data_IF_723871959975
#
_entry.id   IF_723871959975
#
_cell.length_a   1.000
_cell.length_b   1.000
_cell.length_c   1.000
_cell.angle_alpha   90.00
_cell.angle_beta   90.00
_cell.angle_gamma   90.00
#
_symmetry.space_group_name_H-M   'P 1'
#
loop_
_entity.id
_entity.type
_entity.pdbx_description
1 polymer ?
#
# COMPACT_ATOMS: atom_id res chain seq x y z
N UNK A 1 -5.20 -19.38 24.56
CA UNK A 1 -4.57 -18.61 23.31
C UNK A 1 -5.05 -17.36 23.39
N UNK A 2 -6.31 -16.53 23.65
CA UNK A 2 -7.22 -15.59 23.99
C UNK A 2 -6.59 -14.83 25.34
N UNK A 3 -5.91 -15.29 26.05
CA UNK A 3 -5.84 -14.60 27.26
C UNK A 3 -4.32 -14.50 27.59
N UNK A 4 -3.35 -15.44 26.88
CA UNK A 4 -1.90 -15.12 26.56
C UNK A 4 -1.34 -13.99 25.57
N UNK A 5 -2.74 -13.71 25.22
CA UNK A 5 -1.69 -12.76 23.83
C UNK A 5 -1.96 -11.17 24.60
N UNK A 6 -3.51 -11.53 25.46
CA UNK A 6 -3.85 -10.22 26.51
C UNK A 6 -2.93 -9.97 27.42
N UNK A 7 -1.89 -10.76 27.73
CA UNK A 7 -1.14 -10.74 28.74
C UNK A 7 0.63 -9.87 27.77
N UNK A 8 0.58 -10.29 27.02
CA UNK A 8 1.55 -10.07 26.25
C UNK A 8 2.03 -8.63 25.64
N UNK A 9 0.42 -8.09 25.65
CA UNK A 9 0.25 -6.89 24.82
C UNK A 9 0.78 -5.69 26.07
N UNK A 10 0.51 -6.20 27.40
CA UNK A 10 0.84 -5.52 28.53
C UNK A 10 2.28 -5.72 28.97
N UNK A 11 2.72 -6.12 28.68
CA UNK A 11 4.41 -6.40 29.18
C UNK A 11 5.06 -5.06 28.74
N UNK A 12 4.74 -4.19 27.46
CA UNK A 12 5.65 -3.24 26.55
C UNK A 12 5.71 -2.02 27.34
N UNK A 13 5.32 -1.73 28.47
CA UNK A 13 5.32 -0.41 28.92
C UNK A 13 6.37 -0.39 29.69
N UNK A 14 6.86 1.13 29.49
CA UNK A 14 8.15 1.41 29.96
C UNK A 14 7.78 2.17 31.46
N UNK A 15 8.73 2.02 32.49
CA UNK A 15 8.58 2.57 33.40
C UNK A 15 8.76 3.84 33.84
N UNK A 16 7.61 4.51 34.64
CA UNK A 16 7.81 5.93 34.92
C UNK A 16 8.83 6.78 36.55
N UNK A 17 9.69 7.45 35.93
CA UNK A 17 10.36 8.33 37.11
C UNK A 17 11.76 8.71 36.70
N UNK A 18 11.74 9.75 36.37
CA UNK A 18 13.38 10.49 36.90
C UNK A 18 12.78 12.00 36.86
N UNK A 19 12.74 12.57 37.68
CA UNK A 19 12.36 14.53 37.93
C UNK A 19 13.69 15.40 37.45
N UNK A 20 13.94 16.13 37.50
CA UNK A 20 14.31 17.50 36.83
C UNK A 20 14.17 18.41 37.26
N UNK A 21 15.02 19.71 38.00
CA UNK A 21 14.79 20.63 38.79
C UNK A 21 14.05 22.19 38.10
N UNK A 22 13.54 22.57 39.10
CA UNK A 22 12.93 24.22 38.11
C UNK A 22 13.73 25.07 37.78
N UNK A 23 13.82 25.45 36.77
CA UNK A 23 14.35 26.92 36.08
C UNK A 23 12.96 27.20 35.54
N UNK A 24 12.43 28.46 36.54
CA UNK A 24 11.57 29.95 36.30
C UNK A 24 11.74 30.38 34.82
N UNK A 25 10.84 30.88 33.73
CA UNK A 25 10.63 31.36 33.05
C UNK A 25 9.27 31.55 32.79
N UNK A 26 8.70 32.55 32.36
CA UNK A 26 7.39 32.94 32.19
C UNK A 26 7.15 32.67 30.74
N UNK A 27 7.09 31.58 30.04
CA UNK A 27 6.85 31.48 28.50
C UNK A 27 5.05 31.74 28.84
N UNK A 28 4.63 32.81 27.48
CA UNK A 28 3.63 32.52 27.28
C UNK A 28 2.23 31.48 26.89
N UNK A 29 1.52 31.10 27.96
CA UNK A 29 0.83 29.67 27.52
C UNK A 29 0.34 29.84 26.09
N UNK A 30 1.25 29.42 24.97
CA UNK A 30 0.45 28.79 24.06
C UNK A 30 -0.88 27.81 24.64
N UNK A 31 -1.90 28.09 24.34
CA UNK A 31 -3.50 26.99 24.64
C UNK A 31 -3.40 26.05 23.43
N UNK A 32 -2.72 25.07 24.43
CA UNK A 32 -2.71 24.36 23.25
C UNK A 32 -3.72 23.44 23.03
N UNK A 33 -4.21 23.09 22.35
CA UNK A 33 -5.49 22.97 21.35
C UNK A 33 -5.91 21.42 21.75
N UNK A 34 -6.85 20.97 22.91
CA UNK A 34 -6.62 19.55 23.08
C UNK A 34 -6.74 18.48 21.70
N UNK A 35 -5.63 17.95 21.86
CA UNK A 35 -5.82 16.94 21.00
C UNK A 35 -7.10 15.90 20.42
N UNK A 36 -7.22 15.66 19.47
CA UNK A 36 -8.40 14.91 19.24
C UNK A 36 -7.66 13.43 19.35
N UNK A 37 -9.15 12.83 20.06
CA UNK A 37 -9.17 11.74 20.47
C UNK A 37 -9.28 10.41 19.76
N UNK A 38 -8.45 9.70 19.65
CA UNK A 38 -8.57 8.61 18.65
C UNK A 38 -9.64 7.32 19.46
N UNK A 39 -10.47 7.16 19.00
CA UNK A 39 -11.64 5.91 19.56
C UNK A 39 -10.95 4.88 19.99
N UNK A 40 -10.29 4.11 19.00
CA UNK A 40 -9.51 2.56 19.05
C UNK A 40 -8.19 2.62 17.89
N UNK A 41 -7.07 2.05 18.91
CA UNK A 41 -6.10 1.56 18.48
C UNK A 41 -5.93 2.15 16.57
N UNK A 42 -4.74 2.25 15.90
CA UNK A 42 -4.39 1.55 15.31
C UNK A 42 -2.92 1.02 15.05
N UNK A 43 -2.78 -0.19 14.28
CA UNK A 43 -1.48 -0.73 13.75
C UNK A 43 -0.36 -0.28 13.59
N UNK A 44 0.57 0.18 13.92
CA UNK A 44 1.72 0.62 13.67
C UNK A 44 2.76 -0.63 13.12
N UNK A 45 3.11 -0.41 11.79
CA UNK A 45 4.41 -1.40 11.16
C UNK A 45 5.44 -0.89 10.38
N UNK A 46 6.18 -0.78 11.50
CA UNK A 46 7.49 0.38 11.27
C UNK A 46 8.15 -0.32 10.36
N UNK A 47 9.34 0.39 9.94
CA UNK A 47 10.16 -0.24 8.76
C UNK A 47 11.19 0.38 8.34
N UNK A 48 12.28 0.15 7.58
CA UNK A 48 13.48 0.13 7.04
C UNK A 48 14.47 1.42 6.98
N UNK A 49 15.37 1.51 6.59
CA UNK A 49 16.26 2.46 5.93
C UNK A 49 15.52 3.91 6.01
N UNK A 50 16.02 5.01 5.04
CA UNK A 50 15.45 6.07 4.92
C UNK A 50 13.70 6.33 5.75
N UNK A 51 12.90 5.01 4.56
CA UNK A 51 11.61 5.34 5.05
C UNK A 51 10.94 5.46 6.80
N UNK A 52 11.84 4.69 7.70
CA UNK A 52 12.09 4.79 8.48
C UNK A 52 12.29 6.08 9.37
N UNK A 53 12.80 6.54 8.89
CA UNK A 53 13.31 7.99 9.38
C UNK A 53 12.37 8.87 9.18
N UNK A 54 12.33 8.81 7.92
CA UNK A 54 10.77 9.46 7.72
C UNK A 54 9.13 9.38 8.09
N UNK A 55 9.56 8.31 8.50
CA UNK A 55 8.04 7.92 9.20
C UNK A 55 7.91 8.24 10.57
N UNK A 56 9.32 8.09 11.38
CA UNK A 56 9.83 8.76 12.77
C UNK A 56 9.09 10.49 12.88
N UNK A 57 9.68 11.18 11.28
CA UNK A 57 9.67 12.26 11.75
C UNK A 57 7.80 12.68 11.54
N UNK A 58 7.45 11.91 10.25
CA UNK A 58 5.46 12.39 9.85
C UNK A 58 5.12 12.19 11.68
N UNK A 59 5.22 11.04 12.32
CA UNK A 59 4.68 11.15 13.92
C UNK A 59 5.14 11.86 15.00
N UNK A 60 6.60 12.81 14.82
CA UNK A 60 6.63 13.40 15.85
C UNK A 60 5.95 14.90 15.83
N UNK A 61 6.11 15.25 14.38
CA UNK A 61 5.60 16.84 13.66
C UNK A 61 3.97 16.74 13.22
N UNK A 62 3.83 15.48 12.59
CA UNK A 62 2.09 15.65 12.03
C UNK A 62 1.34 15.04 12.49
N UNK A 63 1.30 13.34 13.53
CA UNK A 63 0.32 12.85 14.33
C UNK A 63 0.17 13.47 15.40
N UNK A 64 1.97 12.90 16.23
CA UNK A 64 1.09 13.06 17.85
C UNK A 64 1.09 14.24 18.64
N UNK A 65 1.69 15.43 17.72
CA UNK A 65 1.21 16.79 18.28
C UNK A 65 -0.35 17.07 18.15
N UNK A 66 -1.07 16.33 17.46
CA UNK A 66 -2.62 16.62 16.82
C UNK A 66 -3.17 15.63 17.67
N UNK A 67 -2.96 13.89 17.39
CA UNK A 67 -3.75 13.50 18.12
C UNK A 67 -3.40 12.44 19.03
N UNK A 68 -4.25 12.21 20.10
CA UNK A 68 -4.33 11.12 21.46
C UNK A 68 -4.33 10.04 20.49
N UNK A 69 -3.89 9.33 20.46
CA UNK A 69 -4.09 8.29 19.27
C UNK A 69 -2.82 6.98 20.36
N UNK A 70 -3.70 5.48 20.12
CA UNK A 70 -3.20 4.55 20.82
C UNK A 70 -2.76 3.86 19.50
N UNK A 71 -1.16 3.74 19.31
CA UNK A 71 -0.76 2.72 18.39
C UNK A 71 0.03 1.35 18.64
N UNK A 72 -0.39 0.20 18.53
CA UNK A 72 -0.02 -1.11 18.56
C UNK A 72 1.19 -1.50 17.76
N UNK A 73 2.39 -0.96 18.26
CA UNK A 73 3.84 -0.76 17.57
C UNK A 73 4.31 -1.92 17.10
N UNK A 74 4.55 -2.54 16.08
CA UNK A 74 5.60 -3.81 15.26
C UNK A 74 6.50 -3.12 14.77
N UNK A 75 7.74 -3.87 15.25
CA UNK A 75 8.91 -3.23 14.23
C UNK A 75 9.02 -4.43 13.33
N UNK A 76 9.05 -4.22 11.94
CA UNK A 76 8.77 -4.66 10.91
C UNK A 76 10.30 -4.30 10.16
N UNK A 77 11.34 -3.95 11.06
CA UNK A 77 12.72 -3.64 10.51
C UNK A 77 13.79 -5.19 10.41
N UNK A 78 14.46 -5.20 8.91
CA UNK A 78 15.13 -6.07 9.15
C UNK A 78 15.80 -6.73 10.24
N UNK A 79 16.19 -6.43 11.14
CA UNK A 79 16.91 -6.93 12.26
C UNK A 79 16.04 -7.55 13.18
N UNK A 80 14.66 -7.00 13.74
CA UNK A 80 13.94 -7.55 14.58
C UNK A 80 13.08 -8.40 14.00
N UNK A 81 12.65 -8.28 12.05
CA UNK A 81 12.44 -9.99 11.91
C UNK A 81 13.27 -11.08 11.64
N UNK A 82 14.54 -10.63 12.09
CA UNK A 82 15.55 -11.60 11.29
C UNK A 82 15.56 -11.98 13.25
N UNK A 83 15.42 -11.59 14.24
CA UNK A 83 15.31 -11.90 15.39
C UNK A 83 14.44 -12.92 15.85
N UNK A 84 13.31 -12.51 15.33
CA UNK A 84 11.59 -13.50 15.55
C UNK A 84 11.01 -14.11 14.71
N UNK A 85 12.29 -14.71 13.70
CA UNK A 85 12.29 -15.49 12.47
C UNK A 85 10.85 -15.06 11.61
N UNK A 86 10.90 -14.22 11.38
CA UNK A 86 9.77 -13.59 10.71
C UNK A 86 8.26 -13.07 11.60
N UNK A 87 8.34 -13.96 12.91
CA UNK A 87 6.92 -14.33 13.30
C UNK A 87 6.12 -12.58 14.02
N UNK A 88 7.19 -12.12 14.17
CA UNK A 88 6.70 -10.04 14.08
C UNK A 88 5.65 -9.99 13.11
N UNK A 89 5.56 -10.59 11.66
CA UNK A 89 5.04 -10.29 10.67
C UNK A 89 3.72 -10.63 10.83
N UNK A 90 3.68 -11.97 11.16
CA UNK A 90 1.96 -12.32 11.17
C UNK A 90 2.00 -12.06 12.38
N UNK A 91 2.41 -11.69 13.44
CA UNK A 91 1.65 -11.17 14.69
C UNK A 91 0.98 -9.69 13.98
N UNK A 92 1.84 -8.82 13.81
CA UNK A 92 1.17 -7.24 13.14
C UNK A 92 -0.09 -7.53 12.29
N UNK A 93 -0.24 -8.50 11.13
CA UNK A 93 -1.05 -9.09 10.33
C UNK A 93 -2.25 -9.51 11.00
N UNK A 94 -2.12 -10.16 12.83
CA UNK A 94 -3.31 -10.96 12.96
C UNK A 94 -3.60 -9.57 13.86
N UNK A 95 -3.20 -8.99 14.53
CA UNK A 95 -3.05 -7.84 15.12
C UNK A 95 -4.01 -6.50 14.03
N UNK A 96 -3.35 -6.77 12.75
CA UNK A 96 -4.78 -5.79 12.09
C UNK A 96 -6.16 -6.13 12.17
N UNK A 97 -5.95 -7.77 11.15
CA UNK A 97 -7.37 -8.10 11.46
C UNK A 97 -7.89 -8.12 12.45
N UNK A 98 -7.65 -8.02 13.79
CA UNK A 98 -8.32 -7.32 14.98
C UNK A 98 -9.02 -6.25 15.04
N UNK A 99 -8.07 -5.43 14.69
CA UNK A 99 -8.08 -4.30 15.27
C UNK A 99 -8.92 -3.17 13.59
N UNK A 100 -8.63 -3.57 12.64
CA UNK A 100 -9.50 -3.03 11.35
C UNK A 100 -8.60 -2.15 10.65
N UNK A 101 -7.42 -1.58 11.53
CA UNK A 101 -6.84 -1.09 10.87
C UNK A 101 -5.19 -0.55 10.84
N UNK A 102 -4.60 -0.68 10.07
CA UNK A 102 -2.91 -0.69 9.98
C UNK A 102 -2.50 0.15 9.19
N UNK A 103 -1.28 0.87 9.32
CA UNK A 103 -0.34 1.85 8.79
C UNK A 103 1.21 1.24 8.90
N UNK A 104 1.39 1.08 7.43
CA UNK A 104 2.53 0.28 7.44
C UNK A 104 3.99 1.29 6.63
N UNK A 105 5.20 1.63 7.16
CA UNK A 105 6.21 1.92 6.45
C UNK A 105 6.99 0.88 5.30
N UNK A 106 7.50 1.32 5.15
CA UNK A 106 8.42 0.42 3.98
C UNK A 106 9.26 -0.25 4.30
N UNK A 107 9.12 -1.51 3.91
CA UNK A 107 10.27 -3.17 4.43
C UNK A 107 11.16 -3.58 3.72
N UNK A 108 12.23 -3.56 3.70
CA UNK A 108 13.16 -4.75 2.87
C UNK A 108 12.50 -5.73 2.84
N UNK A 109 12.99 -6.12 1.18
CA UNK A 109 12.68 -7.99 1.17
C UNK A 109 13.90 -8.39 0.68
N UNK A 110 14.97 -8.99 1.40
CA UNK A 110 16.08 -9.06 1.07
C UNK A 110 16.33 -10.37 0.13
N UNK A 111 17.39 -9.77 -0.67
CA UNK A 111 18.17 -10.75 -1.73
C UNK A 111 19.59 -11.85 -1.20
N UNK A 112 20.42 -12.18 -1.76
CA UNK A 112 21.84 -13.03 -1.08
C UNK A 112 22.44 -11.76 -0.93
N UNK A 113 22.41 -10.19 -1.20
CA UNK A 113 23.32 -9.16 -0.69
C UNK A 113 22.95 -8.76 0.40
N UNK A 114 21.36 -8.35 0.71
CA UNK A 114 21.24 -8.10 1.69
C UNK A 114 21.30 -9.44 2.76
N UNK A 115 21.27 -10.24 2.78
CA UNK A 115 21.35 -11.45 3.91
C UNK A 115 22.60 -11.30 4.40
N UNK A 116 23.90 -11.56 3.68
CA UNK A 116 24.99 -10.84 3.86
C UNK A 116 25.31 -9.68 4.24
N UNK A 117 24.83 -8.36 4.45
CA UNK A 117 24.65 -7.71 4.70
C UNK A 117 24.37 -6.96 6.24
N UNK A 118 23.21 -7.68 6.67
CA UNK A 118 22.43 -7.40 7.77
C UNK A 118 23.00 -9.19 8.84
N UNK A 119 24.00 -9.97 8.00
CA UNK A 119 24.11 -11.25 8.81
C UNK A 119 22.73 -11.87 8.65
N UNK A 120 22.01 -11.97 7.90
CA UNK A 120 20.94 -12.75 8.77
C UNK A 120 20.44 -13.98 8.13
N UNK A 121 20.01 -14.86 9.10
CA UNK A 121 19.57 -16.50 9.27
C UNK A 121 19.17 -17.02 8.17
N UNK A 122 18.65 -16.27 7.17
CA UNK A 122 17.85 -16.82 6.31
C UNK A 122 17.74 -15.66 5.28
N UNK A 123 17.16 -15.93 3.84
CA UNK A 123 16.46 -15.10 3.12
C UNK A 123 14.88 -14.84 3.12
N UNK A 124 14.53 -14.25 4.23
CA UNK A 124 13.24 -14.10 4.44
C UNK A 124 12.27 -13.75 3.31
N UNK A 125 10.91 -14.37 3.69
CA UNK A 125 10.32 -13.62 2.43
C UNK A 125 10.01 -12.35 2.72
N UNK A 126 8.82 -11.53 1.61
CA UNK A 126 8.51 -10.15 1.58
C UNK A 126 7.24 -10.00 2.54
N UNK A 127 7.01 -9.35 3.49
CA UNK A 127 6.77 -9.20 4.78
C UNK A 127 4.97 -8.50 3.83
N UNK A 128 5.42 -8.01 2.59
CA UNK A 128 4.04 -7.35 2.14
C UNK A 128 3.69 -8.44 1.49
N UNK A 129 3.86 -9.73 1.32
CA UNK A 129 3.39 -10.85 0.65
C UNK A 129 2.86 -11.12 1.96
N UNK A 130 3.90 -11.67 3.26
CA UNK A 130 2.73 -12.15 4.30
C UNK A 130 1.55 -11.56 4.79
N UNK A 131 1.75 -10.32 4.59
CA UNK A 131 0.36 -9.81 5.73
C UNK A 131 -0.75 -9.63 4.26
N UNK A 132 -0.46 -9.48 3.16
CA UNK A 132 -1.59 -9.74 2.13
C UNK A 132 -2.48 -11.36 2.14
N UNK A 133 -1.19 -12.52 2.18
CA UNK A 133 -1.59 -13.76 2.27
C UNK A 133 -2.47 -13.94 3.32
N UNK A 134 -2.34 -12.99 4.42
CA UNK A 134 -3.00 -13.08 5.80
C UNK A 134 -4.49 -12.39 5.92
N UNK A 135 -4.39 -10.94 5.47
CA UNK A 135 -5.68 -10.30 5.51
C UNK A 135 -6.62 -10.34 4.61
N UNK A 136 -5.99 -11.24 3.19
CA UNK A 136 -6.57 -10.77 2.09
C UNK A 136 -6.96 -9.90 1.12
N UNK A 137 -7.52 -9.72 0.40
CA UNK A 137 -8.03 -8.51 -0.35
C UNK A 137 -7.74 -7.58 -1.47
N UNK A 138 -7.79 -6.62 -1.49
CA UNK A 138 -7.42 -6.28 -2.80
C UNK A 138 -6.31 -4.64 -2.60
N UNK A 139 -5.42 -4.79 -3.52
CA UNK A 139 -4.48 -3.32 -3.06
C UNK A 139 -4.95 -2.58 -4.13
N UNK A 140 -5.74 -0.86 -3.78
CA UNK A 140 -5.51 0.00 -4.45
C UNK A 140 -4.74 0.90 -4.50
N UNK A 141 -3.94 1.32 -5.63
CA UNK A 141 -3.16 2.14 -5.85
C UNK A 141 -3.90 3.50 -6.18
N UNK A 142 -3.67 4.81 -5.97
CA UNK A 142 -4.41 6.08 -6.69
C UNK A 142 -2.90 6.86 -6.59
N UNK A 143 -3.09 7.60 -7.62
CA UNK A 143 -2.13 8.96 -7.91
C UNK A 143 -2.57 9.64 -6.94
N UNK A 144 -1.42 10.69 -6.08
CA UNK A 144 -1.76 11.93 -5.57
C UNK A 144 -1.65 13.20 -6.57
N UNK A 145 -2.32 13.76 -7.27
CA UNK A 145 -2.25 14.63 -8.27
C UNK A 145 -1.68 16.34 -7.71
N UNK A 146 -0.78 17.10 -7.84
CA UNK A 146 -0.46 17.91 -7.87
C UNK A 146 -0.19 18.59 -9.18
N UNK A 147 -1.21 19.72 -9.04
CA UNK A 147 -1.60 20.57 -10.83
C UNK A 147 -0.12 20.89 -10.94
N UNK A 148 0.91 21.53 -10.40
CA UNK A 148 2.38 22.39 -10.71
C UNK A 148 3.02 20.82 -11.25
N UNK A 149 3.12 19.64 -10.61
CA UNK A 149 3.79 18.47 -11.01
C UNK A 149 3.35 18.17 -12.70
N UNK A 150 4.15 18.33 -13.80
CA UNK A 150 4.38 17.70 -14.74
C UNK A 150 3.63 15.96 -14.90
N UNK A 151 2.95 16.00 -15.71
CA UNK A 151 2.76 14.49 -15.94
C UNK A 151 3.38 13.98 -17.01
N UNK A 152 3.99 12.76 -17.11
CA UNK A 152 4.45 12.66 -18.76
C UNK A 152 3.29 11.87 -19.51
N UNK A 153 2.32 11.60 -19.35
CA UNK A 153 1.23 11.84 -20.14
C UNK A 153 0.20 12.95 -19.77
N UNK A 154 0.35 14.17 -20.93
CA UNK A 154 -0.50 15.30 -20.19
C UNK A 154 -1.93 14.88 -19.91
N UNK A 155 -2.08 14.13 -20.56
CA UNK A 155 -3.70 13.76 -20.86
C UNK A 155 -4.58 13.14 -19.69
N UNK A 156 -3.61 12.65 -18.58
CA UNK A 156 -4.14 12.33 -17.40
C UNK A 156 -4.73 13.60 -16.13
N UNK A 157 -5.73 14.13 -16.54
CA UNK A 157 -6.37 14.90 -15.38
C UNK A 157 -7.06 14.66 -14.37
N UNK A 158 -7.58 12.66 -14.61
CA UNK A 158 -7.68 12.18 -13.18
C UNK A 158 -7.24 10.97 -12.87
N UNK A 159 -7.39 10.87 -11.38
CA UNK A 159 -7.22 9.37 -11.42
C UNK A 159 -6.80 8.16 -12.01
N UNK A 160 -5.82 7.27 -12.54
CA UNK A 160 -6.37 6.03 -12.90
C UNK A 160 -5.45 5.08 -11.70
N UNK A 161 -6.98 4.49 -10.84
CA UNK A 161 -6.93 4.12 -10.07
C UNK A 161 -6.94 2.49 -10.16
N UNK A 162 -5.38 1.83 -9.61
CA UNK A 162 -5.27 0.17 -9.76
C UNK A 162 -5.84 -0.51 -8.86
N UNK A 163 -6.22 -1.46 -9.27
CA UNK A 163 -6.92 -2.56 -8.11
C UNK A 163 -6.08 -4.31 -8.55
N UNK A 164 -5.29 -3.88 -7.71
CA UNK A 164 -4.35 -5.56 -7.35
C UNK A 164 -5.32 -6.63 -7.10
N UNK A 165 -5.56 -7.85 -7.81
CA UNK A 165 -5.58 -8.95 -7.21
C UNK A 165 -4.29 -9.25 -6.00
N UNK A 166 -4.22 -9.49 -5.05
CA UNK A 166 -3.36 -9.74 -4.07
C UNK A 166 -2.52 -11.11 -3.90
N UNK A 167 -3.62 -12.12 -4.80
CA UNK A 167 -3.49 -13.36 -4.24
C UNK A 167 -3.20 -14.04 -5.58
N UNK A 168 -2.44 -15.30 -5.65
CA UNK A 168 -2.07 -16.76 -6.43
C UNK A 168 -1.53 -16.05 -7.68
N UNK A 169 -1.43 -16.29 -8.79
CA UNK A 169 -0.62 -16.37 -9.63
C UNK A 169 0.68 -16.80 -9.89
N UNK A 170 1.55 -15.61 -10.53
CA UNK A 170 2.90 -15.54 -10.70
C UNK A 170 3.67 -15.80 -9.33
N UNK A 171 2.83 -15.25 -8.76
CA UNK A 171 3.31 -14.92 -6.90
C UNK A 171 3.32 -15.82 -6.34
N UNK A 172 2.46 -17.01 -6.37
CA UNK A 172 2.29 -18.66 -5.74
C UNK A 172 2.61 -19.30 -6.86
N UNK A 173 3.43 -18.91 -8.09
CA UNK A 173 3.77 -20.25 -8.63
C UNK A 173 4.48 -21.01 -7.69
N UNK A 174 4.80 -22.55 -8.77
CA UNK A 174 6.04 -23.64 -8.91
C UNK A 174 6.32 -23.67 -9.78
N UNK A 175 7.97 -23.26 -9.47
CA UNK A 175 9.04 -23.12 -11.22
C UNK A 175 10.04 -24.31 -10.42
N UNK A 176 10.69 -24.34 -11.47
CA UNK A 176 11.76 -25.43 -11.61
C UNK A 176 12.93 -25.79 -12.88
N UNK A 177 13.75 -25.98 -12.76
CA UNK A 177 14.87 -26.05 -14.06
C UNK A 177 14.28 -27.74 -14.29
N UNK A 178 13.78 -27.82 -15.62
CA UNK A 178 13.83 -28.75 -16.42
C UNK A 178 15.73 -29.52 -16.99
N UNK A 179 16.08 -30.72 -16.13
CA UNK A 179 17.19 -31.01 -16.17
C UNK A 179 17.97 -31.50 -18.06
N UNK A 180 16.82 -32.13 -18.62
CA UNK A 180 17.13 -32.40 -19.77
C UNK A 180 15.84 -32.90 -20.71
N UNK A 181 15.76 -33.93 -21.67
CA UNK A 181 14.97 -34.30 -22.73
C UNK A 181 13.70 -35.10 -21.24
N UNK A 182 12.29 -35.03 -21.83
CA UNK A 182 11.98 -34.98 -21.02
C UNK A 182 10.40 -34.62 -21.32
N UNK A 183 9.08 -35.20 -20.46
CA UNK A 183 7.60 -34.51 -20.58
C UNK A 183 7.68 -34.11 -19.55
N UNK A 184 6.97 -33.16 -19.74
CA UNK A 184 6.19 -32.20 -18.76
C UNK A 184 4.68 -32.60 -18.73
N UNK A 185 3.84 -32.84 -17.28
CA UNK A 185 2.63 -33.47 -16.72
C UNK A 185 2.15 -32.30 -15.70
N UNK A 186 0.74 -31.28 -16.16
CA UNK A 186 0.27 -31.05 -14.90
C UNK A 186 -0.87 -32.20 -14.37
N UNK A 187 -0.92 -32.30 -12.98
CA UNK A 187 -2.19 -33.51 -12.77
C UNK A 187 -2.65 -33.07 -11.41
N UNK A 188 -3.87 -32.87 -11.84
CA UNK A 188 -4.78 -32.93 -10.71
C UNK A 188 -5.39 -34.15 -9.73
N UNK A 189 -5.46 -34.13 -8.15
CA UNK A 189 -5.76 -35.67 -7.82
C UNK A 189 -7.18 -35.19 -6.84
N UNK A 190 -8.29 -34.95 -7.25
CA UNK A 190 -9.49 -34.85 -6.16
C UNK A 190 -9.04 -36.09 -5.03
N UNK A 191 -10.00 -35.26 -4.19
CA UNK A 191 -9.84 -36.03 -2.44
C UNK A 191 -10.88 -37.41 -3.01
N UNK A 192 -11.95 -37.58 -3.68
CA UNK A 192 -12.41 -38.65 -4.53
C UNK A 192 -11.46 -39.58 -5.02
N UNK A 193 -10.48 -39.10 -5.23
CA UNK A 193 -9.37 -39.76 -6.30
C UNK A 193 -9.43 -40.16 -7.60
N UNK A 194 -10.48 -38.83 -8.15
CA UNK A 194 -10.26 -38.59 -9.64
C UNK A 194 -9.20 -37.86 -9.60
N UNK A 195 -8.54 -38.27 -11.11
CA UNK A 195 -7.33 -37.53 -11.80
C UNK A 195 -7.67 -37.04 -12.81
N UNK A 196 -7.17 -35.81 -13.06
CA UNK A 196 -7.16 -34.59 -14.80
C UNK A 196 -5.73 -34.63 -14.92
N UNK A 197 -5.13 -35.08 -15.76
CA UNK A 197 -4.06 -35.41 -16.18
C UNK A 197 -3.78 -34.39 -17.26
N UNK A 198 -2.96 -33.62 -17.60
CA UNK A 198 -2.42 -33.00 -19.23
C UNK A 198 -0.90 -33.25 -19.35
N UNK A 199 -0.94 -32.99 -20.53
CA UNK A 199 0.39 -33.57 -21.31
C UNK A 199 0.86 -31.83 -21.72
N UNK A 200 1.93 -30.86 -20.90
CA UNK A 200 1.93 -29.64 -21.20
C UNK A 200 3.47 -29.95 -22.22
N UNK A 201 3.80 -30.11 -22.20
CA UNK A 201 5.09 -30.17 -23.15
C UNK A 201 6.06 -31.49 -23.17
N UNK A 202 6.90 -31.71 -24.07
CA UNK A 202 7.32 -32.76 -24.72
C UNK A 202 9.26 -32.01 -24.81
N UNK A 203 9.94 -31.72 -23.44
CA UNK A 203 11.11 -31.29 -23.99
C UNK A 203 11.98 -31.88 -24.69
N UNK A 204 12.56 -31.10 -25.68
CA UNK A 204 13.98 -32.21 -26.16
C UNK A 204 15.51 -31.97 -25.75
N UNK A 205 15.38 -31.08 -24.56
CA UNK A 205 16.56 -30.92 -23.94
C UNK A 205 16.16 -30.03 -22.17
N UNK A 206 17.16 -29.53 -22.01
CA UNK A 206 17.03 -28.55 -20.66
C UNK A 206 16.04 -27.44 -20.96
N UNK A 207 15.61 -26.79 -19.97
CA UNK A 207 14.45 -26.26 -20.02
C UNK A 207 13.50 -25.52 -18.17
N UNK A 208 13.31 -24.68 -18.78
CA UNK A 208 12.11 -24.28 -17.17
C UNK A 208 10.96 -24.37 -17.26
N UNK A 209 10.29 -24.69 -16.11
CA UNK A 209 8.51 -25.11 -16.39
C UNK A 209 8.14 -24.57 -14.89
N UNK A 210 6.92 -23.91 -15.31
CA UNK A 210 5.97 -23.40 -14.17
C UNK A 210 4.76 -23.83 -13.93
N UNK A 211 4.21 -23.56 -12.78
CA UNK A 211 2.83 -23.85 -12.60
C UNK A 211 2.27 -22.79 -11.87
N UNK A 212 1.30 -22.27 -11.69
CA UNK A 212 0.24 -21.11 -11.54
C UNK A 212 -1.10 -21.65 -10.96
N UNK A 213 -1.93 -21.30 -9.86
CA UNK A 213 -3.13 -20.95 -9.55
C UNK A 213 -3.52 -20.11 -8.95
N UNK A 214 -5.13 -19.92 -9.17
CA UNK A 214 -5.70 -19.14 -8.16
C UNK A 214 -7.41 -19.51 -7.75
N UNK A 215 -8.37 -19.52 -6.38
CA UNK A 215 -9.36 -19.86 -5.69
C UNK A 215 -10.45 -18.86 -6.70
N UNK A 216 -11.46 -19.20 -7.06
CA UNK A 216 -13.13 -18.51 -7.54
C UNK A 216 -13.37 -17.46 -6.21
N UNK A 217 -13.12 -17.99 -4.85
CA UNK A 217 -13.54 -17.12 -3.76
C UNK A 217 -12.55 -15.90 -3.98
N UNK A 218 -11.62 -16.31 -3.95
CA UNK A 218 -10.51 -14.92 -4.20
C UNK A 218 -10.97 -14.65 -5.30
N UNK A 219 -10.75 -14.24 -6.52
CA UNK A 219 -12.05 -14.17 -7.20
C UNK A 219 -12.52 -13.48 -7.29
N UNK A 220 -13.74 -13.78 -6.42
CA UNK A 220 -15.03 -13.17 -6.27
C UNK A 220 -15.04 -12.49 -5.45
N UNK A 221 -13.92 -12.33 -4.20
CA UNK A 221 -13.94 -11.35 -3.28
C UNK A 221 -12.92 -10.41 -3.61
N UNK A 222 -12.42 -10.41 -5.09
CA UNK A 222 -11.72 -9.41 -5.74
C UNK A 222 -13.06 -8.88 -6.82
N UNK A 223 -13.86 -9.17 -7.16
CA UNK A 223 -14.78 -8.68 -7.85
C UNK A 223 -15.39 -7.71 -7.12
N UNK A 224 -15.83 -8.04 -5.78
CA UNK A 224 -16.75 -7.66 -4.73
C UNK A 224 -16.04 -6.27 -4.58
N UNK A 225 -14.31 -6.18 -3.93
CA UNK A 225 -13.60 -5.19 -3.53
C UNK A 225 -13.59 -4.48 -4.39
N UNK A 226 -13.39 -4.51 -5.79
CA UNK A 226 -13.31 -3.53 -7.13
C UNK A 226 -14.47 -2.77 -7.02
N UNK A 227 -15.26 -3.89 -7.65
CA UNK A 227 -16.80 -3.16 -7.48
C UNK A 227 -17.50 -1.98 -6.42
N UNK A 228 -17.44 -2.46 -4.93
CA UNK A 228 -17.63 -1.61 -3.71
C UNK A 228 -16.81 -0.24 -3.73
N UNK A 229 -15.28 -0.27 -4.04
CA UNK A 229 -14.66 0.56 -4.65
C UNK A 229 -15.00 1.37 -5.72
N UNK A 230 -14.90 1.17 -6.14
CA UNK A 230 -15.61 2.11 -7.68
C UNK A 230 -17.25 2.31 -7.40
N UNK A 231 -17.94 1.84 -7.11
CA UNK A 231 -19.33 2.62 -6.75
C UNK A 231 -18.68 3.16 -5.17
N UNK A 232 -17.90 3.43 -4.70
CA UNK A 232 -18.09 4.21 -3.21
C UNK A 232 -17.16 5.61 -4.11
N UNK A 233 -16.21 5.45 -4.91
CA UNK A 233 -15.86 6.59 -5.56
C UNK A 233 -16.66 7.05 -6.95
N UNK A 234 -17.92 6.84 -7.32
CA UNK A 234 -18.32 7.12 -8.29
C UNK A 234 -17.44 7.00 -9.51
N UNK A 235 -16.68 5.94 -9.91
CA UNK A 235 -15.96 6.04 -11.02
C UNK A 235 -16.76 4.64 -11.60
N UNK A 236 -16.13 4.52 -13.39
CA UNK A 236 -16.01 3.25 -13.57
C UNK A 236 -15.29 2.85 -13.75
N UNK A 237 -15.87 0.90 -13.67
CA UNK A 237 -14.90 0.03 -13.06
C UNK A 237 -14.08 -1.02 -14.34
N UNK A 238 -13.18 -1.22 -14.65
CA UNK A 238 -12.61 -1.89 -15.93
C UNK A 238 -11.62 -3.19 -15.36
N UNK A 239 -12.23 -4.44 -15.68
CA UNK A 239 -11.13 -5.68 -15.51
C UNK A 239 -10.37 -5.62 -16.68
N UNK A 240 -9.49 -6.04 -16.64
CA UNK A 240 -8.27 -7.04 -17.71
C UNK A 240 -7.81 -8.32 -17.78
N UNK A 241 -7.66 -8.52 -18.33
CA UNK A 241 -6.97 -9.93 -18.66
C UNK A 241 -6.68 -10.40 -20.01
N UNK A 242 -5.78 -11.04 -20.48
CA UNK A 242 -6.04 -11.58 -21.56
C UNK A 242 -6.22 -13.49 -22.13
N UNK A 243 -7.92 -13.30 -21.90
CA UNK A 243 -8.49 -14.59 -22.18
C UNK A 243 -8.44 -15.32 -23.23
N UNK A 244 -8.22 -14.07 -24.29
CA UNK A 244 -8.07 -14.47 -25.52
C UNK A 244 -6.74 -15.87 -25.86
N UNK A 245 -5.37 -15.57 -25.09
CA UNK A 245 -4.73 -16.49 -25.10
C UNK A 245 -4.98 -17.73 -23.29
N UNK A 246 -5.27 -17.05 -22.21
CA UNK A 246 -5.30 -17.99 -21.25
C UNK A 246 -6.68 -17.86 -21.00
N UNK A 247 -7.36 -18.46 -21.76
CA UNK A 247 -8.94 -18.94 -22.68
C UNK A 247 -9.50 -19.02 -21.18
N UNK A 248 -8.88 -20.57 -20.60
CA UNK A 248 -10.00 -21.05 -19.39
C UNK A 248 -9.67 -20.39 -17.84
N UNK A 249 -7.89 -19.94 -17.37
CA UNK A 249 -7.51 -19.40 -16.74
C UNK A 249 -8.23 -17.80 -16.24
N UNK A 250 -7.79 -17.25 -17.03
CA UNK A 250 -8.01 -15.59 -17.02
C UNK A 250 -9.86 -15.41 -17.63
N UNK A 251 -10.51 -16.30 -18.49
CA UNK A 251 -11.78 -16.57 -18.80
C UNK A 251 -12.24 -16.52 -17.36
N UNK A 252 -12.27 -17.31 -16.78
CA UNK A 252 -12.44 -17.70 -15.45
C UNK A 252 -12.71 -16.58 -14.28
N UNK A 253 -11.65 -15.68 -14.49
CA UNK A 253 -12.01 -14.34 -14.12
C UNK A 253 -13.29 -13.10 -14.49
N UNK A 254 -12.93 -13.42 -15.81
CA UNK A 254 -13.89 -12.30 -16.27
C UNK A 254 -15.34 -13.01 -16.36
N UNK A 255 -15.91 -14.57 -16.14
CA UNK A 255 -16.99 -14.96 -15.82
C UNK A 255 -17.69 -14.45 -14.19
N UNK A 256 -16.00 -14.70 -13.79
CA UNK A 256 -16.81 -14.76 -12.04
C UNK A 256 -17.18 -12.75 -11.66
N UNK A 257 -16.25 -12.47 -12.52
CA UNK A 257 -16.67 -10.68 -12.77
C UNK A 257 -18.07 -10.47 -12.82
N UNK A 258 -18.29 -10.82 -14.02
CA UNK A 258 -19.64 -10.92 -14.55
C UNK A 258 -20.90 -11.07 -13.71
N UNK A 259 -21.19 -12.31 -12.86
CA UNK A 259 -21.55 -13.09 -12.02
C UNK A 259 -21.88 -12.29 -10.91
N UNK A 260 -20.99 -11.50 -10.37
CA UNK A 260 -20.94 -10.91 -9.31
C UNK A 260 -21.37 -9.35 -9.69
N UNK A 261 -21.40 -8.75 -10.96
CA UNK A 261 -21.86 -7.93 -11.24
C UNK A 261 -23.14 -7.73 -11.51
N UNK A 262 -23.92 -8.80 -12.25
CA UNK A 262 -25.37 -8.95 -12.71
C UNK A 262 -25.80 -9.06 -11.69
N UNK A 263 -25.54 -10.04 -10.38
CA UNK A 263 -26.01 -10.48 -9.46
C UNK A 263 -26.45 -9.54 -8.07
N UNK A 264 -25.42 -8.69 -8.24
CA UNK A 264 -24.98 -7.83 -6.40
C UNK A 264 -24.49 -6.39 -7.35
N UNK A 265 -24.69 -5.78 -8.19
CA UNK A 265 -23.96 -4.75 -8.46
C UNK A 265 -24.66 -3.75 -9.51
N UNK A 266 -24.98 -4.46 -10.54
CA UNK A 266 -26.05 -3.69 -11.42
C UNK A 266 -26.67 -2.59 -11.41
N UNK A 267 -27.57 -3.02 -10.68
CA UNK A 267 -28.42 -1.63 -10.12
C UNK A 267 -27.81 -0.68 -9.61
N UNK A 268 -26.97 -1.04 -8.84
CA UNK A 268 -25.96 0.18 -8.22
C UNK A 268 -25.39 1.48 -8.64
N UNK A 269 -24.26 0.47 -9.78
CA UNK A 269 -24.09 0.83 -10.82
C UNK A 269 -24.61 1.72 -11.34
N UNK A 270 -26.06 0.99 -11.91
CA UNK A 270 -27.25 1.98 -12.68
C UNK A 270 -27.63 3.22 -12.78
N UNK A 271 -27.93 3.54 -10.76
CA UNK A 271 -27.99 3.93 -9.94
C UNK A 271 -27.01 5.52 -9.99
N UNK A 272 -25.61 4.87 -10.01
CA UNK A 272 -24.65 6.05 -9.50
C UNK A 272 -24.45 6.59 -11.46
N UNK A 273 -24.98 5.96 -12.49
CA UNK A 273 -24.34 6.30 -13.92
C UNK A 273 -23.25 5.82 -14.34
N UNK A 274 -22.71 4.46 -13.59
CA UNK A 274 -21.20 4.51 -13.66
C UNK A 274 -21.17 2.86 -14.24
N UNK A 275 -20.88 2.48 -14.86
CA UNK A 275 -20.47 1.14 -15.77
C UNK A 275 -19.31 0.15 -15.31
N UNK A 276 -19.53 -1.05 -15.44
CA UNK A 276 -18.49 -2.28 -15.43
C UNK A 276 -17.98 -2.55 -16.71
N UNK A 277 -17.51 -2.88 -17.44
CA UNK A 277 -16.48 -3.51 -18.52
C UNK A 277 -15.50 -4.41 -18.29
N UNK A 278 -15.26 -5.67 -18.57
CA UNK A 278 -14.18 -6.38 -18.94
C UNK A 278 -13.09 -5.97 -20.39
N UNK A 279 -12.30 -5.60 -20.60
CA UNK A 279 -11.58 -5.73 -21.69
C UNK A 279 -10.04 -6.21 -21.72
N UNK A 280 -9.38 -6.81 -22.74
CA UNK A 280 -8.27 -6.88 -22.60
C UNK A 280 -7.15 -6.57 -22.59
N UNK A 281 -6.02 -7.04 -22.00
CA UNK A 281 -5.07 -5.74 -20.99
C UNK A 281 -4.33 -5.20 -21.96
N UNK A 282 -4.01 -5.91 -23.28
CA UNK A 282 -2.98 -4.38 -24.33
C UNK A 282 -4.06 -3.73 -24.85
N UNK A 283 -5.81 -3.69 -24.78
CA UNK A 283 -6.49 -2.82 -25.24
C UNK A 283 -6.67 -1.38 -24.06
N UNK A 284 -6.66 -2.54 -22.52
CA UNK A 284 -6.84 -1.73 -21.37
C UNK A 284 -5.73 -0.48 -21.49
N UNK A 285 -4.57 -1.31 -21.37
CA UNK A 285 -3.29 -0.54 -21.42
C UNK A 285 -3.24 0.86 -23.15
N UNK A 286 -3.65 0.57 -24.57
CA UNK A 286 -4.18 1.79 -25.33
C UNK A 286 -4.91 2.41 -24.85
N UNK A 287 -6.06 2.17 -23.88
CA UNK A 287 -7.08 2.95 -23.38
C UNK A 287 -7.00 4.00 -22.53
N UNK A 288 -5.89 3.54 -21.53
CA UNK A 288 -5.47 4.16 -20.25
C UNK A 288 -4.57 5.49 -20.67
N UNK A 289 -3.58 5.37 -21.91
CA UNK A 289 -3.01 6.38 -22.31
C UNK A 289 -3.70 6.98 -23.17
N UNK A 290 -4.81 7.32 -23.64
CA UNK A 290 -5.86 7.89 -24.58
C UNK A 290 -7.04 8.69 -23.58
N UNK A 291 -6.99 8.25 -22.32
CA UNK A 291 -8.23 8.58 -21.68
C UNK A 291 -7.63 9.65 -20.37
N UNK A 292 -8.41 10.30 -20.11
CA UNK A 292 -8.80 11.32 -19.08
C UNK A 292 -7.86 10.54 -17.78
N UNK A 293 -8.26 9.65 -17.04
CA UNK A 293 -8.31 8.89 -16.28
C UNK A 293 -9.52 8.78 -15.63
N UNK A 294 -9.88 9.03 -14.29
CA UNK A 294 -11.57 8.99 -13.28
C UNK A 294 -11.75 7.56 -13.86
N UNK A 295 -11.24 6.39 -13.98
CA UNK A 295 -11.47 4.88 -13.12
C UNK A 295 -10.66 4.56 -13.17
N UNK A 296 -11.46 3.06 -12.35
CA UNK A 296 -10.84 1.95 -11.25
C UNK A 296 -10.47 0.45 -12.61
N UNK A 297 -9.23 0.53 -12.31
CA UNK A 297 -8.68 -1.24 -13.12
C UNK A 297 -8.55 -1.58 -12.18
N UNK A 298 -8.94 -3.14 -12.44
CA UNK A 298 -9.04 -3.96 -11.38
C UNK A 298 -8.14 -4.91 -12.85
N UNK A 299 -6.55 -5.33 -12.27
CA UNK A 299 -6.07 -5.87 -12.67
C UNK A 299 -5.44 -7.30 -11.94
N UNK A 300 -5.10 -8.42 -12.76
CA UNK A 300 -4.67 -9.69 -12.00
C UNK A 300 -3.54 -9.06 -11.25
N UNK A 301 -3.02 -9.70 -10.58
CA UNK A 301 -1.60 -9.66 -9.36
C UNK A 301 -0.40 -9.33 -10.26
N UNK A 302 -0.10 -10.00 -11.36
CA UNK A 302 1.37 -9.62 -12.04
C UNK A 302 1.04 -8.28 -12.83
N UNK A 303 -0.26 -8.53 -13.60
CA UNK A 303 -1.04 -7.21 -14.44
C UNK A 303 -0.58 -5.78 -13.67
N UNK A 304 -1.44 -6.20 -12.23
CA UNK A 304 -1.32 -4.37 -11.20
C UNK A 304 -0.39 -4.32 -10.82
N UNK A 305 0.71 -5.04 -10.40
CA UNK A 305 1.92 -4.86 -9.93
C UNK A 305 2.98 -3.77 -10.94
N UNK A 306 2.98 -4.50 -12.21
CA UNK A 306 3.51 -3.42 -13.41
C UNK A 306 2.77 -2.43 -13.61
N UNK A 307 1.26 -2.36 -13.81
CA UNK A 307 0.72 -1.35 -13.99
C UNK A 307 0.57 -0.23 -13.05
N UNK A 308 0.45 -1.05 -11.99
CA UNK A 308 0.45 0.42 -11.01
C UNK A 308 1.85 1.61 -11.27
N UNK A 309 3.08 1.07 -10.94
CA UNK A 309 4.22 1.02 -11.42
C UNK A 309 4.25 2.40 -12.66
N UNK A 310 3.76 1.64 -13.49
CA UNK A 310 3.44 2.49 -14.86
C UNK A 310 2.88 3.71 -14.99
N UNK A 311 1.74 3.38 -14.38
CA UNK A 311 0.50 4.93 -14.05
C UNK A 311 1.46 5.80 -13.01
N UNK A 312 2.05 5.35 -12.14
CA UNK A 312 2.60 6.35 -10.83
C UNK A 312 3.73 6.69 -11.53
N UNK A 313 4.96 6.41 -12.54
CA UNK A 313 5.53 7.31 -13.14
C UNK A 313 4.86 8.19 -13.83
N UNK A 314 3.75 7.71 -14.96
CA UNK A 314 3.00 8.65 -15.82
C UNK A 314 2.24 9.96 -15.24
N UNK A 315 2.17 10.00 -13.81
CA UNK A 315 1.61 10.76 -13.01
C UNK A 315 2.96 11.76 -12.78
N UNK A 316 4.32 11.25 -12.53
CA UNK A 316 5.45 11.66 -12.31
C UNK A 316 6.38 11.01 -11.34
N UNK A 317 5.88 10.59 -10.19
CA UNK A 317 6.78 10.05 -9.44
C UNK A 317 5.62 8.93 -8.43
N UNK A 318 6.81 7.71 -7.91
CA UNK A 318 6.48 6.43 -7.42
C UNK A 318 5.67 7.50 -6.15
N UNK A 319 6.69 8.40 -5.94
CA UNK A 319 6.43 9.23 -4.55
C UNK A 319 4.93 9.69 -4.53
N UNK A 320 4.51 9.57 -5.07
CA UNK A 320 2.92 10.44 -5.71
C UNK A 320 2.19 9.40 -5.41
N UNK A 321 2.13 8.24 -5.17
CA UNK A 321 1.52 6.81 -5.33
C UNK A 321 1.07 6.33 -3.87
N UNK A 322 -0.36 6.83 -3.40
CA UNK A 322 -1.07 5.47 -2.61
C UNK A 322 -0.53 4.24 -2.86
N UNK A 323 -0.86 3.24 -1.23
CA UNK A 323 -1.00 1.97 -1.32
C UNK A 323 -1.72 1.51 -0.59
N UNK A 324 -3.08 0.95 -1.08
CA UNK A 324 -4.12 0.40 0.25
C UNK A 324 -4.50 -1.05 0.20
N UNK A 325 -4.73 -1.72 1.02
CA UNK A 325 -5.15 -2.80 1.34
C UNK A 325 -6.62 -3.04 1.64
N UNK A 326 -7.54 -3.39 1.22
CA UNK A 326 -8.63 -3.49 1.53
C UNK A 326 -9.47 -4.63 1.45
N UNK A 327 -9.89 -5.16 2.43
CA UNK A 327 -10.29 -6.55 2.51
C UNK A 327 -12.05 -6.41 1.86
N UNK A 328 -11.95 -7.50 1.10
CA UNK A 328 -13.69 -7.36 0.37
C UNK A 328 -14.72 -6.79 0.87
N UNK A 329 -14.81 -7.03 2.17
CA UNK A 329 -15.97 -6.41 3.33
C UNK A 329 -15.85 -4.90 3.89
N UNK A 330 -14.32 -4.66 3.19
CA UNK A 330 -14.20 -3.36 3.57
C UNK A 330 -13.70 -2.90 5.39
N UNK A 331 -13.86 -3.81 5.91
CA UNK A 331 -13.72 -3.78 7.16
C UNK A 331 -12.08 -3.26 7.53
N UNK A 332 -11.24 -4.05 7.04
CA UNK A 332 -9.62 -4.26 7.66
C UNK A 332 -8.66 -3.42 6.35
N UNK A 333 -8.21 -2.58 6.25
CA UNK A 333 -7.69 -1.81 5.88
C UNK A 333 -6.17 -1.37 6.54
N UNK A 334 -5.08 -1.94 5.42
CA UNK A 334 -3.75 -1.52 5.60
C UNK A 334 -3.10 -0.90 4.40
N UNK A 335 -2.79 0.62 4.94
CA UNK A 335 -2.15 1.66 4.19
C UNK A 335 -1.07 1.76 4.15
N UNK A 336 0.07 1.86 3.03
CA UNK A 336 1.35 1.35 3.00
C UNK A 336 1.16 3.25 1.81
N UNK A 337 3.44 3.58 1.74
CA UNK A 337 3.59 3.91 0.69
C UNK A 337 4.00 2.93 -0.53
N UNK A 338 3.45 3.23 -1.65
CA UNK A 338 4.19 2.25 -2.89
C UNK A 338 5.44 1.73 -3.24
N UNK A 339 6.17 2.89 -2.57
CA UNK A 339 7.74 2.68 -2.92
C UNK A 339 8.44 2.20 -1.73
N UNK A 340 9.59 1.71 -2.45
CA UNK A 340 10.93 1.11 -1.23
C UNK A 340 11.15 1.94 -0.51
N UNK A 341 12.17 1.18 0.51
CA UNK A 341 12.56 1.77 1.42
C UNK A 341 13.71 3.16 1.47
N UNK A 342 14.30 3.24 0.32
CA UNK A 342 14.69 4.63 -0.67
C UNK A 342 16.43 4.50 0.01
N UNK A 343 17.06 3.38 -0.18
CA UNK A 343 17.96 2.89 0.38
C UNK A 343 19.13 4.26 -0.10
N UNK A 344 19.16 4.48 -1.43
CA UNK A 344 20.13 5.62 -1.51
C UNK A 344 20.70 6.78 -0.91
N UNK A 345 18.94 7.13 -0.21
CA UNK A 345 19.22 8.79 0.55
C UNK A 345 19.33 7.83 1.99
N UNK A 346 19.43 6.85 2.30
CA UNK A 346 19.66 6.59 3.37
C UNK A 346 21.53 6.23 3.69
N UNK A 347 21.90 5.80 2.88
CA UNK A 347 23.53 5.73 2.31
C UNK A 347 23.89 6.77 2.97
N UNK A 348 23.22 7.88 1.97
CA UNK A 348 23.96 9.42 2.58
C UNK A 348 23.40 9.75 3.74
N UNK A 349 22.26 9.82 4.24
CA UNK A 349 22.37 10.45 5.25
C UNK A 349 23.55 9.21 6.74
N UNK A 350 23.60 7.72 6.21
CA UNK A 350 24.55 7.45 7.53
C UNK A 350 25.75 8.16 7.43
N UNK A 351 26.35 8.81 6.45
CA UNK A 351 27.33 9.72 6.27
C UNK A 351 27.03 11.00 6.42
N UNK A 352 26.40 11.42 7.69
CA UNK A 352 25.86 12.87 7.69
C UNK A 352 25.44 13.75 6.68
N UNK A 353 25.40 13.66 5.32
CA UNK A 353 24.74 14.66 4.10
C UNK A 353 23.40 14.45 4.20
N UNK A 354 22.71 15.77 3.65
CA UNK A 354 21.61 16.01 3.88
C UNK A 354 20.89 15.37 2.80
N UNK A 355 19.46 15.19 3.28
CA UNK A 355 18.25 14.34 1.69
C UNK A 355 17.50 14.97 1.60
N UNK A 356 17.09 15.20 0.34
CA UNK A 356 15.52 15.45 0.16
C UNK A 356 14.72 14.22 -0.32
N UNK A 357 14.40 13.85 0.13
CA UNK A 357 13.31 12.33 0.34
C UNK A 357 11.70 12.55 0.52
N UNK A 358 11.17 12.64 -1.17
CA UNK A 358 9.74 12.26 -1.01
C UNK A 358 8.99 11.60 0.53
N UNK A 359 8.28 12.22 0.98
CA UNK A 359 7.36 11.93 2.60
C UNK A 359 5.81 12.15 1.62
N UNK A 360 5.58 12.34 0.82
CA UNK A 360 4.51 13.00 0.42
C UNK A 360 3.04 11.28 0.65
N UNK A 361 3.79 9.91 0.04
CA UNK A 361 2.77 8.83 0.34
C UNK A 361 3.60 8.36 1.21
N UNK A 362 4.01 8.55 2.24
CA UNK A 362 4.44 8.08 3.70
C UNK A 362 3.44 8.90 4.51
N UNK A 363 3.13 10.03 3.95
CA UNK A 363 1.88 10.69 4.86
C UNK A 363 0.94 10.78 4.55
N UNK A 364 0.06 10.04 3.40
CA UNK A 364 -1.21 9.58 2.60
C UNK A 364 -1.01 8.64 3.43
N UNK A 365 -0.28 7.31 3.71
CA UNK A 365 -0.54 6.43 4.19
C UNK A 365 -1.32 6.56 5.93
N UNK A 366 -0.23 7.09 6.79
CA UNK A 366 -0.98 7.79 8.03
C UNK A 366 -2.40 8.29 7.47
N UNK A 367 -2.99 8.82 6.75
CA UNK A 367 -3.94 9.49 6.43
C UNK A 367 -5.18 8.75 6.04
N UNK A 368 -4.96 7.93 5.08
CA UNK A 368 -5.73 6.59 4.74
C UNK A 368 -6.56 5.99 5.85
N UNK A 369 -5.14 5.31 6.49
CA UNK A 369 -5.46 4.63 8.02
C UNK A 369 -6.25 5.38 8.82
N UNK A 370 -6.18 6.54 8.98
CA UNK A 370 -6.87 7.47 9.86
C UNK A 370 -8.50 7.87 9.35
N UNK A 371 -8.31 8.00 8.42
CA UNK A 371 -9.24 8.07 7.44
C UNK A 371 -10.19 6.54 7.69
N UNK A 372 -9.59 5.33 7.74
CA UNK A 372 -10.36 4.59 7.87
C UNK A 372 -11.03 4.36 9.41
N UNK A 373 -10.23 4.64 10.27
CA UNK A 373 -10.56 4.45 11.52
C UNK A 373 -11.06 5.41 11.58
N UNK A 374 -11.59 6.57 11.40
CA UNK A 374 -12.64 7.76 11.54
C UNK A 374 -13.97 6.87 11.14
N UNK A 375 -14.01 6.05 9.79
CA UNK A 375 -15.45 5.91 9.27
C UNK A 375 -15.59 4.50 10.37
N UNK A 376 -14.69 3.76 10.73
CA UNK A 376 -15.34 2.77 11.59
C UNK A 376 -15.73 2.93 12.93
N UNK A 377 -15.13 4.23 13.77
CA UNK A 377 -15.19 4.57 14.93
C UNK A 377 -16.58 5.81 14.67
N UNK A 378 -16.66 6.51 13.98
CA UNK A 378 -17.94 7.32 13.50
C UNK A 378 -17.79 8.32 14.00
N UNK A 379 -15.88 8.98 14.27
CA UNK A 379 -15.54 10.17 14.69
C UNK A 379 -15.21 11.10 13.32
N UNK A 380 -16.07 12.04 13.29
CA UNK A 380 -15.92 13.01 11.76
C UNK A 380 -14.17 13.99 12.40
N UNK A 381 -14.21 14.07 12.92
CA UNK A 381 -13.08 15.19 13.14
C UNK A 381 -11.69 14.68 12.97
N UNK A 382 -11.90 13.18 13.45
CA UNK A 382 -10.57 12.07 12.98
C UNK A 382 -10.46 12.37 11.29
N UNK A 383 -11.54 12.39 10.83
CA UNK A 383 -11.95 12.36 9.67
C UNK A 383 -11.39 13.68 9.01
N UNK A 384 -12.15 14.65 9.83
CA UNK A 384 -11.65 16.08 9.07
C UNK A 384 -9.56 16.47 9.04
N UNK A 385 -9.44 15.66 10.25
CA UNK A 385 -7.67 15.97 10.34
C UNK A 385 -7.17 15.15 9.21
N UNK A 386 -7.73 14.12 8.86
CA UNK A 386 -6.61 13.29 7.91
C UNK A 386 -6.66 14.10 6.26
N UNK A 387 -8.52 14.39 6.21
CA UNK A 387 -8.22 15.12 4.68
C UNK A 387 -7.94 16.31 4.99
N UNK A 388 -7.90 17.08 5.93
CA UNK A 388 -6.73 18.11 6.45
C UNK A 388 -5.54 18.09 6.14
N UNK A 389 -4.63 17.06 6.73
CA UNK A 389 -3.56 16.72 6.50
C UNK A 389 -3.17 16.66 4.66
N UNK A 390 -4.23 15.82 4.35
CA UNK A 390 -4.01 15.17 2.64
C UNK A 390 -3.97 16.88 1.93
N UNK A 391 -4.91 17.61 1.90
CA UNK A 391 -5.79 19.11 1.44
C UNK A 391 -3.95 19.65 1.44
N UNK A 392 -3.20 19.80 2.66
CA UNK A 392 -2.33 20.61 3.14
C UNK A 392 -1.05 20.19 2.77
N UNK A 393 -0.71 19.01 2.61
CA UNK A 393 0.56 18.05 1.57
C UNK A 393 0.70 18.78 0.28
N UNK A 394 -0.74 18.51 -0.02
CA UNK A 394 -0.87 18.28 -1.68
C UNK A 394 -0.77 20.02 -2.18
N UNK A 395 -1.38 20.89 -1.37
CA UNK A 395 -1.32 22.43 -1.05
C UNK A 395 0.23 22.74 -1.08
N UNK A 396 1.04 22.66 -0.21
CA UNK A 396 1.97 22.68 0.36
C UNK A 396 3.03 22.81 -1.17
N UNK A 397 3.23 21.55 -1.57
CA UNK A 397 3.67 21.12 -2.85
C UNK A 397 3.25 22.16 -4.20
N UNK A 398 2.17 22.68 -3.99
CA UNK A 398 1.80 23.52 -5.11
C UNK A 398 1.60 25.31 -5.17
N UNK A 399 1.99 25.38 -4.28
CA UNK A 399 2.55 26.45 -3.67
C UNK A 399 4.17 26.69 -4.22
N UNK A 400 4.69 25.77 -4.29
CA UNK A 400 6.59 25.57 -4.75
C UNK A 400 7.13 25.38 -3.66
N UNK A 401 6.88 24.39 -2.80
CA UNK A 401 7.54 24.41 -1.57
C UNK A 401 7.55 22.34 -1.72
N UNK A 402 8.34 21.72 -2.12
CA UNK A 402 8.41 20.46 -2.66
C UNK A 402 10.28 19.55 -2.03
N UNK A 403 10.21 18.55 -2.39
CA UNK A 403 11.40 17.67 -2.80
C UNK A 403 12.28 17.50 -3.65
N UNK A 404 13.34 17.56 -3.74
CA UNK A 404 14.38 17.28 -4.86
C UNK A 404 13.62 16.39 -6.04
N UNK A 405 13.38 15.60 -6.42
CA UNK A 405 12.49 14.73 -7.44
C UNK A 405 12.11 15.07 -7.79
N UNK A 406 10.70 15.90 -6.89
CA UNK A 406 9.17 16.60 -8.04
C UNK A 406 9.84 18.15 -8.12
N UNK A 407 10.88 18.63 -7.47
CA UNK A 407 11.08 19.81 -8.38
C UNK A 407 11.71 19.83 -9.68
N UNK A 408 13.09 18.64 -9.46
CA UNK A 408 13.43 18.35 -10.72
C UNK A 408 12.17 18.27 -12.11
N UNK A 409 11.48 17.72 -11.89
CA UNK A 409 10.18 17.05 -13.16
C UNK A 409 9.78 18.85 -13.38
N UNK A 410 9.65 19.65 -12.34
CA UNK A 410 8.69 21.38 -12.49
C UNK A 410 10.03 21.87 -13.36
N UNK A 411 10.78 21.95 -13.30
CA UNK A 411 12.28 22.59 -14.37
C UNK A 411 13.31 23.01 -13.29
N UNK A 412 14.30 23.29 -13.96
CA UNK A 412 15.70 23.98 -13.46
C UNK A 412 15.67 24.56 -12.65
N UNK A 413 14.84 25.72 -12.40
CA UNK A 413 15.11 27.16 -11.66
C UNK A 413 14.37 26.74 -10.35
N UNK A 414 13.05 25.24 -10.32
CA UNK A 414 12.42 25.11 -9.04
C UNK A 414 13.48 24.88 -7.73
N UNK A 415 13.45 25.57 -6.71
CA UNK A 415 13.55 25.12 -5.52
C UNK A 415 13.64 24.10 -4.65
N UNK A 416 14.43 24.19 -3.85
CA UNK A 416 13.64 22.26 -3.29
C UNK A 416 13.70 22.61 -1.85
N UNK A 417 13.74 21.31 -1.13
CA UNK A 417 13.56 21.50 0.27
C UNK A 417 13.89 19.86 0.83
N UNK A 418 14.88 20.04 2.12
CA UNK A 418 15.48 18.95 2.47
C UNK A 418 14.38 18.33 3.07
N UNK A 419 14.86 16.62 3.17
CA UNK A 419 13.70 15.74 3.86
C UNK A 419 12.84 16.70 5.24
N UNK A 420 13.68 16.92 6.23
CA UNK A 420 13.20 17.52 7.47
C UNK A 420 12.89 19.07 7.14
N UNK A 421 12.88 19.77 6.13
CA UNK A 421 12.54 21.61 5.62
C UNK A 421 11.37 21.20 5.29
N UNK A 422 11.14 19.78 4.23
CA UNK A 422 9.80 19.70 3.49
C UNK A 422 8.18 19.18 4.92
N UNK A 423 9.22 18.52 5.65
CA UNK A 423 8.28 18.26 6.69
C UNK A 423 6.92 19.29 8.01
N UNK A 424 8.88 19.96 8.07
CA UNK A 424 8.47 21.40 9.12
C UNK A 424 7.49 22.67 8.33
N UNK A 425 7.84 22.63 6.58
CA UNK A 425 6.31 23.16 6.27
C UNK A 425 5.31 22.87 6.14
N UNK A 426 5.24 21.32 6.19
CA UNK A 426 3.75 20.86 6.13
C UNK A 426 3.39 20.69 7.32
N UNK A 427 4.39 20.90 8.17
CA UNK A 427 3.84 21.24 10.10
C UNK A 427 2.64 22.45 10.21
N UNK A 428 3.90 23.42 9.56
CA UNK A 428 3.70 25.03 9.50
C UNK A 428 2.31 24.77 9.26
N UNK A 429 2.07 24.44 7.91
CA UNK A 429 1.06 24.94 7.21
C UNK A 429 -0.31 24.10 7.52
N UNK A 430 0.52 22.78 8.29
CA UNK A 430 -1.25 22.43 9.09
C UNK A 430 -1.19 23.52 9.90
N UNK A 431 -0.50 23.41 10.95
CA UNK A 431 -1.16 24.68 12.02
C UNK A 431 -1.72 25.48 11.59
N UNK A 432 -1.47 26.67 10.56
CA UNK A 432 -1.83 27.63 10.06
C UNK A 432 -4.31 27.05 9.46
N UNK A 433 -4.09 25.72 8.68
CA UNK A 433 -5.40 25.01 8.40
C UNK A 433 -5.95 24.89 9.71
N UNK A 434 -5.62 24.23 10.65
CA UNK A 434 -6.02 24.23 12.01
C UNK A 434 -6.73 25.03 12.92
N UNK A 435 -5.95 25.98 12.71
CA UNK A 435 -5.93 27.52 13.25
C UNK A 435 -5.02 27.13 14.87
N UNK A 436 -4.03 26.42 14.63
CA UNK A 436 -3.27 26.33 15.70
C UNK A 436 -2.03 27.28 16.32
#
# INVERSE_FOLDING_TARGET
>A
LQDGLRQAIRAAAWPPGAGLPPHGRREKALTSMAKIKVKNPVVEMDGDEMTRIIWKYIKDKLIHPHLDIELLYFDLGMESRDKTNDQITIEAAEATKEVGVAVKCATITPDAGRVKEFNLKEMWRSPNGTIRNILGGVIFREPIICKNVPRLVPGWTKPIIIGRHAYGDQYRATDFKVPGKGKLYLTFIGDDGKKIEREVFQFPGAGVAMAMYNLEDSIRDFARASMNFAYNRGYPLYLSTKNTIVKIYDGRFADIFQEVFDNEFKQKFAEKKITYEHRLIDDMVAAALKWSGGYVWACKNYDGDVQSDTVAQGYGSLGLMTSVLTTPDGKVVEAEAAHGTVTRHYREHQKGNETSTNSVASIYAWTRGLAHRAKLDGTPELAKFADTLEKVTVATVESGFMTKDLALLVGADQKWLSTTGFLDKIDENLKKAMNV
#
